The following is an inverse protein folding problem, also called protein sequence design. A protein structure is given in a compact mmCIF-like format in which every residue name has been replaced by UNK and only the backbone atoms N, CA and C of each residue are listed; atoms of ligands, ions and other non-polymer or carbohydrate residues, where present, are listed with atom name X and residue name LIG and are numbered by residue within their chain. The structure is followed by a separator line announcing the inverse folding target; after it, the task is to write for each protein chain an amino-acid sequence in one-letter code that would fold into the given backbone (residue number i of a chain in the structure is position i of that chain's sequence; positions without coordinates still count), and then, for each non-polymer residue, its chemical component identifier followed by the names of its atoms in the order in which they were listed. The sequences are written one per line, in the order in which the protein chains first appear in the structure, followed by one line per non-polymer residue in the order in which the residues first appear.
data_IF_047396677521
#
_entry.id   IF_047396677521
#
_cell.length_a   1.000
_cell.length_b   1.000
_cell.length_c   1.000
_cell.angle_alpha   90.00
_cell.angle_beta   90.00
_cell.angle_gamma   90.00
#
_symmetry.space_group_name_H-M   'P 1'
#
loop_
_entity.id
_entity.type
_entity.pdbx_description
1 polymer ?
#
# COMPACT_ATOMS: atom_id res chain seq x y z
N UNK A 1 11.25 10.52 -17.58
CA UNK A 1 10.35 9.74 -16.87
C UNK A 1 10.28 10.38 -15.46
N UNK A 2 8.66 10.75 -15.53
CA UNK A 2 8.12 10.73 -14.35
C UNK A 2 8.84 10.13 -12.98
N UNK A 3 8.42 11.13 -11.68
CA UNK A 3 9.33 10.56 -10.75
C UNK A 3 8.38 8.95 -10.04
N UNK A 4 7.23 9.02 -10.51
CA UNK A 4 6.50 7.54 -10.26
C UNK A 4 6.42 6.22 -10.97
N UNK A 5 6.79 6.97 -12.32
CA UNK A 5 7.51 6.22 -13.36
C UNK A 5 9.07 5.70 -12.97
N UNK A 6 9.84 6.42 -12.33
CA UNK A 6 11.08 5.82 -11.65
C UNK A 6 10.81 5.12 -10.57
N UNK A 7 10.05 4.78 -9.56
CA UNK A 7 9.85 4.40 -8.33
C UNK A 7 9.22 2.67 -9.03
N UNK A 8 8.33 3.08 -9.90
CA UNK A 8 7.75 1.75 -10.88
C UNK A 8 8.79 0.93 -11.01
N UNK A 9 9.61 1.16 -11.81
CA UNK A 9 10.69 0.73 -12.32
C UNK A 9 11.92 0.29 -11.17
N UNK A 10 12.29 0.43 -10.14
CA UNK A 10 13.32 0.34 -9.10
C UNK A 10 12.63 -0.73 -8.25
N UNK A 11 11.31 -0.14 -7.83
CA UNK A 11 10.22 -1.77 -7.80
C UNK A 11 10.42 -2.81 -8.46
N UNK A 12 9.92 -2.27 -10.02
CA UNK A 12 9.90 -3.86 -10.43
C UNK A 12 11.73 -4.51 -11.03
N UNK A 13 12.46 -3.51 -11.12
CA UNK A 13 14.05 -3.95 -10.83
C UNK A 13 14.68 -4.80 -10.19
N UNK A 14 14.31 -4.03 -8.52
CA UNK A 14 14.80 -4.51 -7.37
C UNK A 14 14.09 -4.87 -6.10
N UNK A 15 12.82 -5.01 -6.35
CA UNK A 15 11.44 -5.39 -5.20
C UNK A 15 12.09 -4.24 -3.92
N UNK A 16 12.42 -2.89 -4.19
CA UNK A 16 12.40 -2.11 -3.50
C UNK A 16 12.01 -1.19 -4.03
N UNK A 17 12.10 0.03 -3.54
CA UNK A 17 12.13 1.54 -3.89
C UNK A 17 12.81 2.23 -2.63
N UNK A 18 13.98 2.13 -2.31
CA UNK A 18 14.98 2.88 -1.09
C UNK A 18 14.73 4.24 -0.60
N UNK A 19 14.23 4.74 -1.83
CA UNK A 19 13.97 6.31 -1.46
C UNK A 19 12.79 6.62 -0.94
N UNK A 20 11.36 6.36 -1.94
CA UNK A 20 10.17 6.68 -1.73
C UNK A 20 9.34 5.59 -1.92
N UNK A 21 8.51 5.07 -0.90
CA UNK A 21 7.23 4.73 -1.57
C UNK A 21 6.39 4.77 -1.92
N UNK A 22 5.55 3.98 -3.45
CA UNK A 22 4.46 4.39 -4.18
C UNK A 22 3.40 5.10 -3.60
N UNK A 23 3.22 4.49 -2.65
CA UNK A 23 1.49 4.93 -1.69
C UNK A 23 2.32 6.76 -0.92
N UNK A 24 3.75 7.01 -1.22
CA UNK A 24 3.81 8.60 -0.63
C UNK A 24 3.19 9.16 -1.72
N UNK A 25 3.36 8.79 -3.10
CA UNK A 25 2.56 10.05 -4.45
C UNK A 25 0.91 9.56 -4.03
N UNK A 26 0.31 9.08 -3.36
CA UNK A 26 -0.76 9.40 -3.40
C UNK A 26 -1.41 9.95 -2.13
N UNK A 27 -0.55 10.25 -0.92
CA UNK A 27 -0.99 10.40 0.54
C UNK A 27 -2.20 11.27 0.12
N UNK A 28 -2.18 11.98 -0.73
CA UNK A 28 -3.41 13.73 -0.39
C UNK A 28 -4.88 13.31 -1.34
N UNK A 29 -4.58 12.12 -2.44
CA UNK A 29 -5.67 11.21 -2.45
C UNK A 29 -6.59 10.59 -1.57
N UNK A 30 -5.43 9.60 -1.06
CA UNK A 30 -5.61 8.53 0.15
C UNK A 30 -6.50 9.35 1.27
N UNK A 31 -5.76 10.26 1.92
CA UNK A 31 -6.12 10.47 2.93
C UNK A 31 -7.31 11.59 2.83
N UNK A 32 -7.81 12.02 0.94
CA UNK A 32 -9.16 12.64 1.28
C UNK A 32 -10.16 11.81 0.66
N UNK A 33 -9.98 10.14 0.49
CA UNK A 33 -10.90 8.95 0.49
C UNK A 33 -10.94 8.56 1.93
N UNK A 34 -10.24 8.77 3.10
CA UNK A 34 -10.57 8.43 4.56
C UNK A 34 -9.53 7.36 4.83
N UNK A 35 -8.87 6.98 3.90
CA UNK A 35 -7.92 5.77 3.97
C UNK A 35 -6.69 6.27 5.42
N UNK A 36 -6.99 5.04 6.58
CA UNK A 36 -6.02 5.13 7.43
C UNK A 36 -4.46 4.44 7.66
N UNK A 37 -3.60 5.35 7.41
CA UNK A 37 -2.01 4.84 7.46
C UNK A 37 -1.97 3.35 8.63
N UNK A 38 -1.45 3.06 8.40
CA UNK A 38 -0.86 2.00 9.25
C UNK A 38 0.16 2.10 10.64
N UNK A 39 0.95 3.08 10.46
CA UNK A 39 0.51 4.03 12.09
C UNK A 39 -0.36 4.50 12.80
N UNK A 40 -1.77 4.61 12.48
CA UNK A 40 -2.47 4.98 13.54
C UNK A 40 -3.64 3.77 13.41
N UNK A 41 -3.48 2.77 13.38
CA UNK A 41 -4.34 1.29 13.53
C UNK A 41 -4.71 1.00 15.00
N UNK A 42 -3.09 1.57 15.42
CA UNK A 42 -3.16 1.22 17.13
C UNK A 42 -4.05 2.00 17.62
N UNK A 43 -4.95 3.13 17.34
CA UNK A 43 -5.43 3.86 17.90
C UNK A 43 -6.96 3.54 17.80
N UNK A 44 -7.29 2.77 16.94
CA UNK A 44 -8.81 2.90 16.51
C UNK A 44 -9.44 1.66 17.26
N UNK A 45 -10.73 1.74 17.57
CA UNK A 45 -10.76 0.38 19.01
C UNK A 45 -11.49 -0.88 18.20
N UNK A 46 -10.98 -1.47 18.77
CA UNK A 46 -11.48 -3.34 18.41
C UNK A 46 -13.19 -3.24 17.89
N UNK A 47 -12.95 -4.16 16.70
CA UNK A 47 -14.36 -4.31 16.11
C UNK A 47 -14.74 -3.48 14.83
N UNK A 48 -14.15 -1.99 14.94
CA UNK A 48 -14.37 -1.06 14.24
C UNK A 48 -14.22 -1.21 12.60
N UNK A 49 -14.91 -1.30 11.48
CA UNK A 49 -14.43 -1.01 10.55
C UNK A 49 -13.46 -0.37 9.65
N UNK A 50 -12.26 0.12 9.12
CA UNK A 50 -11.79 0.70 8.56
C UNK A 50 -10.97 0.70 6.86
N UNK A 51 -11.02 1.71 6.48
CA UNK A 51 -10.62 1.43 4.78
C UNK A 51 -8.94 2.17 5.30
N UNK A 52 -8.03 0.87 3.97
CA UNK A 52 -7.10 0.88 3.97
C UNK A 52 -6.41 0.61 2.62
N UNK A 53 -4.94 0.83 2.46
CA UNK A 53 -4.74 1.26 1.11
C UNK A 53 -2.79 0.61 1.12
N UNK A 54 -2.39 0.00 0.46
CA UNK A 54 -1.05 -0.12 -0.08
C UNK A 54 -0.98 -1.28 -1.35
N UNK A 55 0.87 -1.53 -1.46
CA UNK A 55 0.53 -2.08 -2.47
C UNK A 55 0.51 -3.68 -2.11
N UNK A 56 -0.07 -4.27 -3.23
CA UNK A 56 -0.09 -5.50 -3.33
C UNK A 56 1.36 -6.32 -3.75
N UNK A 57 2.35 -6.83 -2.68
CA UNK A 57 3.48 -7.48 -3.64
C UNK A 57 3.51 -8.37 -4.29
N UNK A 58 2.82 -9.45 -3.25
CA UNK A 58 2.51 -11.55 -3.74
C UNK A 58 1.07 -11.33 -3.95
N UNK A 59 0.64 -12.14 -4.49
CA UNK A 59 -0.43 -13.26 -4.45
C UNK A 59 -0.48 -14.47 -3.95
N UNK A 60 -0.93 -14.72 -2.77
CA UNK A 60 -0.78 -16.10 -2.13
C UNK A 60 -1.69 -17.41 -3.15
N UNK A 61 -1.46 -18.37 -2.82
CA UNK A 61 -2.76 -19.67 -3.29
C UNK A 61 -2.69 -20.94 -2.19
N UNK A 62 -3.02 -19.98 -0.84
CA UNK A 62 -4.12 -21.53 0.29
C UNK A 62 -4.25 -22.28 -0.54
N UNK A 63 -3.71 -23.42 -0.05
CA UNK A 63 -5.21 -24.74 -0.50
C UNK A 63 -6.44 -24.12 -0.30
N UNK A 64 -7.19 -23.37 1.09
CA UNK A 64 -8.11 -23.36 1.28
C UNK A 64 -8.59 -22.04 0.33
N UNK A 65 -8.05 -21.44 -0.68
CA UNK A 65 -8.61 -20.12 -1.92
C UNK A 65 -8.93 -20.93 -2.60
N UNK A 66 -9.46 -22.28 -2.91
CA UNK A 66 -9.99 -23.51 -3.75
C UNK A 66 -11.29 -22.67 -4.61
N UNK A 67 -11.62 -22.92 -5.53
CA UNK A 67 -12.80 -23.15 -6.22
C UNK A 67 -12.33 -22.93 -8.00
#
# INVERSE_FOLDING_TARGET
MSELELTAADVWATGISPDSYPTQFLRADLDALGVLPAEKLLSVPDGDRVLIAGAVTHRQRPATAGE
#
